data_IF_830373227654
#
_entry.id   IF_830373227654
#
_cell.length_a   1.000
_cell.length_b   1.000
_cell.length_c   1.000
_cell.angle_alpha   90.00
_cell.angle_beta   90.00
_cell.angle_gamma   90.00
#
_symmetry.space_group_name_H-M   'P 1'
#
loop_
_entity.id
_entity.type
_entity.pdbx_description
1 polymer ?
#
# COMPACT_ATOMS: atom_id res chain seq x y z
N UNK A 1 3.87 12.11 -4.26
CA UNK A 1 5.09 11.24 -4.74
C UNK A 1 4.64 10.30 -5.58
N UNK A 2 4.97 9.82 -6.61
CA UNK A 2 4.33 9.77 -7.95
C UNK A 2 5.04 8.12 -8.45
N UNK A 3 4.66 7.22 -8.44
CA UNK A 3 4.28 6.04 -9.19
C UNK A 3 4.00 5.68 -10.25
N UNK A 4 4.57 5.51 -11.64
CA UNK A 4 4.40 5.34 -13.31
C UNK A 4 4.71 4.06 -13.69
N UNK A 5 4.80 3.55 -14.34
CA UNK A 5 4.56 2.67 -15.52
C UNK A 5 5.41 1.43 -14.65
N UNK A 6 4.36 0.74 -13.66
CA UNK A 6 5.47 -0.18 -13.08
C UNK A 6 4.72 -1.66 -13.72
N UNK A 7 5.10 -3.17 -13.77
CA UNK A 7 4.30 -3.81 -13.81
C UNK A 7 5.20 -4.88 -12.53
N UNK A 8 3.94 -5.40 -12.34
CA UNK A 8 4.08 -6.16 -11.62
C UNK A 8 3.48 -7.82 -11.31
N UNK A 9 4.24 -8.91 -11.41
CA UNK A 9 4.53 -10.08 -11.80
C UNK A 9 4.19 -10.63 -10.27
N UNK A 10 3.67 -11.53 -9.84
CA UNK A 10 2.52 -12.47 -9.04
C UNK A 10 2.70 -11.93 -8.00
N UNK A 11 2.52 -10.67 -7.40
CA UNK A 11 2.78 -9.65 -6.62
C UNK A 11 1.17 -9.78 -5.56
N UNK A 12 1.38 -9.73 -4.06
CA UNK A 12 0.19 -10.53 -3.12
C UNK A 12 -0.74 -8.76 -3.02
N UNK A 13 -0.11 -7.95 -2.91
CA UNK A 13 -0.92 -6.55 -2.78
C UNK A 13 -0.33 -5.41 -3.46
N UNK A 14 -0.59 -5.15 -5.05
CA UNK A 14 -0.03 -4.27 -5.82
C UNK A 14 0.15 -2.89 -5.74
N UNK A 15 -0.37 -2.35 -4.66
CA UNK A 15 -0.76 -1.37 -3.91
C UNK A 15 -1.01 -1.29 -2.26
N UNK A 16 -0.21 -1.16 -1.72
CA UNK A 16 -0.69 -0.85 0.30
C UNK A 16 -0.26 0.24 0.90
N UNK A 17 -1.03 0.81 1.38
CA UNK A 17 -0.96 2.05 2.00
C UNK A 17 -1.72 1.68 3.20
N UNK A 18 -0.63 1.73 4.36
CA UNK A 18 -0.48 0.96 5.71
C UNK A 18 -0.66 2.45 6.63
N UNK A 19 -1.68 2.70 7.33
CA UNK A 19 -1.31 3.79 8.03
C UNK A 19 -1.61 3.12 9.49
N UNK A 20 -1.46 1.78 9.54
CA UNK A 20 -1.72 0.67 11.27
C UNK A 20 -0.15 0.27 11.40
N UNK A 21 0.45 0.46 10.82
CA UNK A 21 1.62 -0.89 10.51
C UNK A 21 2.76 -0.81 11.89
N UNK A 22 2.23 -2.19 12.11
CA UNK A 22 2.93 -2.77 13.86
C UNK A 22 3.15 -4.07 13.45
N UNK A 23 4.34 -3.86 13.29
CA UNK A 23 5.12 -5.13 13.13
C UNK A 23 5.59 -6.20 14.35
N UNK A 24 5.41 -5.47 15.36
CA UNK A 24 5.83 -6.00 16.89
C UNK A 24 4.40 -6.37 17.42
N UNK A 25 3.52 -5.44 17.49
CA UNK A 25 2.49 -5.66 18.10
C UNK A 25 2.74 -4.60 19.66
N UNK A 26 2.98 -3.73 19.30
CA UNK A 26 3.70 -3.33 20.68
C UNK A 26 3.34 -1.68 20.10
N UNK A 27 2.49 -1.09 19.45
CA UNK A 27 1.68 0.05 19.16
C UNK A 27 0.57 -0.05 20.08
N UNK A 28 -0.10 1.22 19.95
CA UNK A 28 -1.58 1.24 20.89
C UNK A 28 -2.66 1.46 19.76
N UNK A 29 -3.19 0.37 19.12
CA UNK A 29 -4.22 0.06 18.21
C UNK A 29 -5.71 1.15 18.19
N UNK A 30 -5.61 1.44 19.63
CA UNK A 30 -6.73 2.55 19.57
C UNK A 30 -5.90 4.07 19.28
N UNK A 31 -5.03 4.40 19.28
CA UNK A 31 -4.21 5.84 18.46
C UNK A 31 -4.30 5.42 17.16
N UNK A 32 -4.82 6.70 16.80
CA UNK A 32 -4.61 6.62 15.09
C UNK A 32 -3.12 7.67 14.83
N UNK A 33 -2.97 6.58 13.96
CA UNK A 33 -1.90 7.09 12.86
C UNK A 33 -1.54 9.32 13.15
N UNK A 34 -0.67 9.68 13.36
CA UNK A 34 -0.94 11.03 13.06
C UNK A 34 -0.14 11.50 11.94
N UNK A 35 0.30 10.68 11.00
CA UNK A 35 0.54 11.11 9.72
C UNK A 35 -0.33 11.32 8.64
N UNK A 36 0.10 12.60 7.88
CA UNK A 36 -0.76 12.50 6.94
C UNK A 36 -0.08 12.31 5.52
N UNK A 37 -0.93 11.42 4.79
CA UNK A 37 -0.70 11.21 3.40
C UNK A 37 -1.00 12.27 2.34
N UNK A 38 -0.42 12.57 1.98
CA UNK A 38 -1.32 13.53 0.44
C UNK A 38 -0.56 13.43 -0.74
N UNK A 39 -1.44 13.44 -1.85
CA UNK A 39 -0.60 13.86 -3.26
C UNK A 39 0.14 12.43 -3.77
N UNK A 40 0.05 11.26 -3.41
CA UNK A 40 0.26 10.49 -3.50
C UNK A 40 -0.35 9.93 -5.16
N UNK A 41 0.43 9.79 -6.07
CA UNK A 41 -0.49 9.16 -7.76
C UNK A 41 0.02 7.50 -7.76
N UNK A 42 -0.65 7.13 -8.86
CA UNK A 42 -0.31 5.67 -9.08
C UNK A 42 -0.71 5.83 -10.59
N UNK A 43 -0.25 5.23 -11.33
CA UNK A 43 -0.21 5.74 -13.35
C UNK A 43 0.09 4.45 -13.99
N UNK A 44 -0.08 3.85 -14.70
CA UNK A 44 0.01 3.06 -15.43
C UNK A 44 0.75 1.31 -14.12
N UNK A 45 0.55 1.72 -13.51
CA UNK A 45 0.51 0.21 -12.82
C UNK A 45 -0.19 -0.77 -13.37
N UNK A 46 0.69 -1.99 -13.74
CA UNK A 46 -0.25 -3.09 -14.28
C UNK A 46 0.40 -4.75 -14.12
N UNK A 47 -0.58 -5.54 -14.58
CA UNK A 47 0.41 -6.99 -14.19
C UNK A 47 -0.46 -8.04 -13.32
N UNK A 48 -0.32 -8.67 -12.73
CA UNK A 48 -0.56 -9.91 -11.87
C UNK A 48 -0.65 -9.80 -10.63
N UNK A 49 -1.48 -10.25 -9.99
CA UNK A 49 -1.71 -9.88 -8.38
C UNK A 49 -1.93 -11.47 -7.93
N UNK A 50 -1.43 -12.38 -6.81
CA UNK A 50 -1.62 -13.82 -6.47
C UNK A 50 -2.81 -13.48 -5.66
N UNK A 51 -3.60 -12.50 -5.39
CA UNK A 51 -5.03 -12.20 -4.67
C UNK A 51 -6.46 -11.86 -5.59
N UNK A 52 -7.33 -12.14 -5.67
CA UNK A 52 -8.47 -12.14 -6.46
C UNK A 52 -8.41 -10.29 -6.28
N UNK A 53 -8.34 -9.97 -4.95
CA UNK A 53 -7.95 -8.16 -5.00
C UNK A 53 -6.64 -7.85 -5.12
N UNK A 54 -6.50 -7.14 -5.94
CA UNK A 54 -5.86 -6.23 -6.38
C UNK A 54 -6.04 -4.25 -6.08
N UNK A 55 -5.57 -4.34 -5.28
CA UNK A 55 -5.89 -2.64 -5.19
C UNK A 55 -5.03 -2.18 -5.26
#
# INVERSE_FOLDING_TARGET
MNFEDIIMENVGNPVLIDQEYCPWNLCNEKVPSRVKISDVSFKNIRGTSTTALAV
#
